data_IF_009839253948
#
_entry.id   IF_009839253948
#
_cell.length_a   1.000
_cell.length_b   1.000
_cell.length_c   1.000
_cell.angle_alpha   90.00
_cell.angle_beta   90.00
_cell.angle_gamma   90.00
#
_symmetry.space_group_name_H-M   'P 1'
#
loop_
_entity.id
_entity.type
_entity.pdbx_description
1 polymer ?
#
# COMPACT_ATOMS: atom_id res chain seq x y z
N UNK A 1 23.75 -2.50 -3.29
CA UNK A 1 24.38 -2.23 -4.55
C UNK A 1 25.14 -3.11 -4.90
N UNK A 2 25.01 -3.16 -6.28
CA UNK A 2 26.28 -4.65 -6.90
C UNK A 2 27.03 -3.95 -7.55
N UNK A 3 28.26 -3.52 -7.19
CA UNK A 3 29.54 -2.86 -6.92
C UNK A 3 30.41 -3.67 -7.71
N UNK A 4 30.09 -4.98 -7.88
CA UNK A 4 31.30 -6.11 -8.79
C UNK A 4 31.33 -5.46 -10.46
N UNK A 5 30.17 -5.33 -10.99
CA UNK A 5 30.85 -5.16 -12.45
C UNK A 5 32.04 -3.69 -12.31
N UNK A 6 31.44 -2.53 -11.60
CA UNK A 6 32.48 -1.24 -11.37
C UNK A 6 33.97 -2.21 -10.88
N UNK A 7 33.57 -2.76 -9.96
CA UNK A 7 34.86 -3.23 -9.60
C UNK A 7 35.98 -3.87 -10.29
N UNK A 8 35.30 -4.65 -12.00
CA UNK A 8 35.88 -5.45 -11.97
C UNK A 8 36.36 -4.08 -13.44
N UNK A 9 35.62 -3.95 -13.91
CA UNK A 9 36.11 -2.68 -14.98
C UNK A 9 37.15 -1.72 -14.24
N UNK A 10 37.47 -0.95 -13.34
CA UNK A 10 38.38 -0.47 -12.82
C UNK A 10 39.60 -1.55 -12.58
N UNK A 11 39.64 -3.02 -12.12
CA UNK A 11 40.59 -3.44 -12.05
C UNK A 11 41.12 -3.78 -13.39
N UNK A 12 40.09 -4.01 -14.32
CA UNK A 12 40.94 -4.48 -15.79
C UNK A 12 41.78 -2.75 -16.27
N UNK A 13 41.43 -1.78 -15.97
CA UNK A 13 41.73 -0.45 -16.08
C UNK A 13 43.06 -0.70 -15.34
N UNK A 14 43.53 -1.10 -14.30
CA UNK A 14 44.54 -1.38 -13.79
C UNK A 14 45.54 -1.83 -14.30
N UNK A 15 44.83 -3.48 -15.33
CA UNK A 15 45.78 -4.19 -15.77
C UNK A 15 46.47 -3.68 -16.79
N UNK A 16 45.53 -2.69 -17.78
CA UNK A 16 46.01 -2.30 -18.88
C UNK A 16 47.75 -1.38 -18.44
N UNK A 17 47.60 -0.58 -17.10
CA UNK A 17 48.67 0.43 -16.90
C UNK A 17 49.78 -0.19 -16.43
N UNK A 18 49.55 -1.77 -15.29
CA UNK A 18 50.77 -1.71 -14.73
C UNK A 18 50.92 -3.23 -15.08
N UNK A 19 52.21 -3.21 -15.35
CA UNK A 19 52.50 -4.58 -16.29
C UNK A 19 53.26 -5.29 -15.34
N UNK A 20 53.62 -4.56 -14.09
CA UNK A 20 54.10 -5.73 -12.88
C UNK A 20 53.54 -6.36 -11.94
N UNK A 21 53.78 -7.56 -11.86
CA UNK A 21 52.04 -8.70 -10.95
C UNK A 21 52.15 -7.70 -9.34
N UNK A 22 52.93 -7.62 -9.17
CA UNK A 22 53.56 -7.39 -7.46
C UNK A 22 52.85 -5.87 -7.37
N UNK A 23 53.03 -4.94 -8.05
CA UNK A 23 52.27 -3.85 -7.87
C UNK A 23 50.42 -3.56 -8.55
N UNK A 24 50.36 -4.85 -9.31
CA UNK A 24 48.52 -4.88 -9.57
C UNK A 24 48.45 -5.40 -8.40
N UNK A 25 48.92 -6.46 -7.60
CA UNK A 25 48.36 -6.53 -6.28
C UNK A 25 48.04 -5.38 -5.34
N UNK A 26 48.91 -4.91 -5.15
CA UNK A 26 48.93 -3.76 -4.17
C UNK A 26 47.94 -2.40 -4.40
N UNK A 27 47.56 -2.48 -5.84
CA UNK A 27 46.84 -1.13 -6.09
C UNK A 27 45.26 -2.22 -6.21
N UNK A 28 44.95 -2.86 -6.37
CA UNK A 28 43.93 -3.97 -6.52
C UNK A 28 43.40 -3.85 -5.10
N UNK A 29 44.60 -4.74 -3.97
CA UNK A 29 44.23 -4.13 -2.29
C UNK A 29 43.79 -2.81 -2.12
N UNK A 30 44.61 -1.76 -2.82
CA UNK A 30 44.10 -0.28 -2.45
C UNK A 30 42.75 -0.11 -2.59
N UNK A 31 42.17 -0.57 -3.81
CA UNK A 31 41.04 0.08 -4.41
C UNK A 31 39.81 -0.59 -3.72
N UNK A 32 40.07 -2.03 -3.59
CA UNK A 32 39.17 -2.88 -2.95
C UNK A 32 38.93 -2.18 -1.19
N UNK A 33 40.21 -1.90 -0.58
CA UNK A 33 40.35 -1.15 0.68
C UNK A 33 39.67 -0.06 0.93
N UNK A 34 39.88 0.89 -0.21
CA UNK A 34 39.80 2.24 0.22
C UNK A 34 39.02 3.25 -0.59
N UNK A 35 38.49 2.43 -1.94
CA UNK A 35 37.35 3.02 -2.55
C UNK A 35 36.11 2.31 -1.92
N UNK A 36 36.09 0.82 -2.10
CA UNK A 36 34.82 -0.10 -1.98
C UNK A 36 34.57 -0.29 -0.32
N UNK A 37 35.63 -0.69 0.39
CA UNK A 37 35.59 -0.60 1.88
C UNK A 37 35.35 -1.66 1.91
N UNK A 38 35.75 -3.03 1.32
CA UNK A 38 35.75 -4.30 0.83
C UNK A 38 37.20 -4.92 1.42
N UNK A 39 37.01 -5.67 2.41
CA UNK A 39 38.41 -6.09 3.37
C UNK A 39 39.43 -7.04 1.81
N UNK A 40 40.63 -7.24 1.30
CA UNK A 40 41.09 -7.68 0.27
C UNK A 40 41.43 -9.18 0.88
N UNK A 41 40.94 -10.03 0.16
CA UNK A 41 41.11 -11.53 0.85
C UNK A 41 42.00 -12.53 -0.26
N UNK A 42 42.89 -13.42 -0.24
CA UNK A 42 43.65 -13.47 -1.18
C UNK A 42 42.88 -14.64 -2.13
N UNK A 43 41.55 -15.01 -2.34
CA UNK A 43 40.83 -15.46 -3.16
C UNK A 43 40.34 -14.89 -4.00
N UNK A 44 39.69 -13.53 -3.15
CA UNK A 44 39.05 -12.20 -4.50
C UNK A 44 40.28 -12.10 -5.22
N UNK A 45 41.48 -11.46 -5.10
CA UNK A 45 43.06 -11.22 -5.35
C UNK A 45 43.26 -12.39 -6.91
N UNK A 46 42.84 -13.52 -6.66
CA UNK A 46 43.17 -14.42 -7.11
C UNK A 46 42.36 -14.39 -7.86
N UNK A 47 40.86 -14.00 -8.02
CA UNK A 47 39.83 -13.89 -9.20
C UNK A 47 39.84 -12.86 -9.96
N UNK A 48 40.46 -11.70 -9.54
CA UNK A 48 40.73 -10.43 -10.37
C UNK A 48 41.58 -10.25 -11.03
N UNK A 49 43.40 -10.61 -10.22
CA UNK A 49 44.39 -10.75 -11.03
C UNK A 49 44.51 -11.54 -12.15
N UNK A 50 44.53 -13.06 -11.81
CA UNK A 50 44.62 -13.87 -12.67
C UNK A 50 46.04 -14.49 -13.18
N UNK A 51 46.88 -14.03 -12.38
CA UNK A 51 48.41 -13.67 -12.85
C UNK A 51 49.14 -14.51 -11.48
N UNK A 52 50.09 -15.16 -11.32
CA UNK A 52 51.18 -15.35 -10.46
C UNK A 52 51.19 -16.91 -10.09
N UNK A 53 51.53 -17.14 -8.83
CA UNK A 53 51.84 -18.60 -8.15
C UNK A 53 50.42 -18.92 -7.67
N UNK A 54 50.09 -19.97 -6.97
CA UNK A 54 49.10 -20.40 -5.86
C UNK A 54 49.55 -19.09 -4.18
N UNK A 55 50.55 -18.76 -4.00
CA UNK A 55 51.00 -18.55 -2.95
C UNK A 55 51.11 -16.94 -2.90
N UNK A 56 51.42 -16.66 -4.35
CA UNK A 56 51.66 -15.16 -4.75
C UNK A 56 50.34 -14.12 -3.71
N UNK A 57 49.13 -13.91 -4.21
CA UNK A 57 48.33 -13.19 -4.00
C UNK A 57 48.66 -13.03 -2.33
N UNK A 58 48.46 -14.01 -1.36
CA UNK A 58 48.58 -14.22 -0.02
C UNK A 58 49.71 -13.43 0.53
N UNK A 59 50.91 -13.36 0.14
CA UNK A 59 52.45 -12.59 -0.13
C UNK A 59 51.78 -11.31 -0.33
N UNK A 60 51.03 -10.90 -1.12
CA UNK A 60 51.11 -9.22 -1.83
C UNK A 60 49.88 -8.92 -0.53
N UNK A 61 49.14 -9.42 -0.44
CA UNK A 61 48.08 -9.26 0.91
C UNK A 61 48.95 -8.98 2.17
N UNK A 62 49.37 -9.88 2.99
CA UNK A 62 50.48 -9.96 3.68
C UNK A 62 51.68 -8.38 3.35
N UNK A 63 51.64 -8.36 2.74
CA UNK A 63 52.81 -6.88 2.73
C UNK A 63 51.97 -5.75 1.95
N UNK A 64 51.17 -5.81 1.79
CA UNK A 64 49.83 -4.99 1.67
C UNK A 64 49.62 -4.23 3.11
N UNK A 65 49.58 -4.79 3.84
CA UNK A 65 48.63 -4.93 5.56
C UNK A 65 49.76 -4.50 6.13
N UNK A 66 50.47 -4.69 6.15
CA UNK A 66 52.21 -4.52 6.78
C UNK A 66 52.51 -3.01 6.54
N UNK A 67 52.69 -2.49 4.77
CA UNK A 67 52.96 -1.45 4.65
C UNK A 67 51.54 -0.19 5.17
N UNK A 68 50.46 -1.07 4.97
CA UNK A 68 49.32 0.02 5.39
C UNK A 68 49.41 0.41 6.92
N UNK A 69 49.85 -0.85 7.71
CA UNK A 69 50.00 -0.39 9.38
C UNK A 69 50.85 0.23 9.25
N UNK A 70 52.47 0.58 8.39
CA UNK A 70 53.08 1.45 8.71
C UNK A 70 52.83 2.48 8.55
N UNK A 71 52.55 2.76 7.65
CA UNK A 71 52.03 3.99 6.72
C UNK A 71 51.09 4.89 7.78
N UNK A 72 50.04 3.80 8.01
CA UNK A 72 48.97 4.12 9.04
C UNK A 72 48.70 4.18 10.48
N UNK A 73 50.11 3.39 10.90
CA UNK A 73 50.73 3.57 12.51
C UNK A 73 50.93 4.72 12.58
N UNK A 74 49.60 5.39 13.28
CA UNK A 74 49.78 6.96 14.16
C UNK A 74 51.06 7.63 14.59
N UNK A 75 52.07 7.91 13.71
CA UNK A 75 53.14 8.84 13.91
C UNK A 75 52.57 9.98 15.32
N UNK A 76 52.20 9.37 16.62
CA UNK A 76 52.14 10.37 17.05
C UNK A 76 54.12 10.05 17.68
N UNK A 77 54.74 11.01 16.88
CA UNK A 77 56.28 11.31 17.15
C UNK A 77 55.51 12.75 18.13
N UNK A 78 55.16 12.14 19.18
CA UNK A 78 55.31 13.21 20.45
C UNK A 78 56.87 12.79 21.62
N UNK A 79 58.09 13.87 21.20
CA UNK A 79 58.63 14.18 21.86
C UNK A 79 58.76 13.71 23.55
N UNK A 80 59.06 12.89 24.03
CA UNK A 80 58.95 12.47 25.84
C UNK A 80 57.53 12.50 26.68
N UNK A 81 56.67 12.55 25.90
CA UNK A 81 55.00 12.54 26.41
C UNK A 81 55.94 11.39 27.77
N UNK A 82 55.56 11.87 29.50
CA UNK A 82 55.31 11.18 30.69
C UNK A 82 54.16 9.81 30.27
N UNK A 83 54.77 8.48 30.47
CA UNK A 83 53.70 7.56 30.18
C UNK A 83 52.30 7.58 30.87
N UNK A 84 52.91 8.39 32.10
CA UNK A 84 51.36 8.35 33.12
C UNK A 84 50.50 9.63 32.22
N UNK A 85 51.02 10.62 32.16
CA UNK A 85 49.92 11.64 30.75
C UNK A 85 49.19 10.63 30.10
N UNK A 86 49.81 9.56 29.47
CA UNK A 86 49.76 9.55 27.53
C UNK A 86 48.63 8.20 28.63
N UNK A 87 48.78 7.14 29.61
CA UNK A 87 47.64 6.19 30.56
C UNK A 87 46.50 6.97 30.43
N UNK A 88 46.60 8.65 31.52
CA UNK A 88 45.47 9.19 31.92
C UNK A 88 44.93 9.60 30.74
N UNK A 89 45.30 9.64 29.60
CA UNK A 89 44.45 10.65 28.20
C UNK A 89 44.12 9.58 27.48
N UNK A 90 44.54 8.03 27.44
CA UNK A 90 44.37 6.83 27.16
C UNK A 90 42.84 6.30 27.97
N UNK A 91 42.60 6.31 29.22
CA UNK A 91 41.53 6.16 29.75
C UNK A 91 40.22 7.24 29.77
N UNK A 92 40.71 8.41 29.29
CA UNK A 92 39.76 9.46 29.51
C UNK A 92 39.43 9.02 28.26
N UNK A 93 39.89 8.51 26.71
CA UNK A 93 39.40 8.67 25.33
C UNK A 93 38.55 7.42 25.87
N UNK A 94 38.88 6.35 26.30
CA UNK A 94 38.27 5.17 26.63
C UNK A 94 36.78 5.07 27.18
N UNK A 95 37.04 6.31 28.03
CA UNK A 95 35.61 6.37 29.06
C UNK A 95 34.87 7.14 28.49
N UNK A 96 35.12 8.45 27.03
CA UNK A 96 34.02 8.89 26.37
C UNK A 96 33.71 8.04 25.63
N UNK A 97 34.93 7.52 24.57
CA UNK A 97 33.94 6.42 23.74
C UNK A 97 33.20 5.13 24.31
N UNK A 98 33.63 4.67 25.52
CA UNK A 98 31.94 3.62 25.95
C UNK A 98 31.27 4.80 26.11
N UNK A 99 31.28 6.37 26.56
CA UNK A 99 29.97 6.45 27.40
C UNK A 99 28.95 7.00 25.51
N UNK A 100 29.78 7.71 24.39
CA UNK A 100 29.19 7.81 23.41
C UNK A 100 28.65 6.47 22.70
N UNK A 101 29.39 5.27 22.85
CA UNK A 101 28.31 3.63 22.42
C UNK A 101 27.52 3.42 23.27
N UNK A 102 27.62 3.70 24.40
CA UNK A 102 26.22 3.45 25.43
C UNK A 102 25.12 4.92 24.88
N UNK A 103 25.12 5.53 24.66
CA UNK A 103 24.10 6.70 24.50
C UNK A 103 23.95 6.02 22.94
N UNK A 104 24.58 6.38 21.75
CA UNK A 104 24.61 5.50 20.34
C UNK A 104 23.37 4.05 20.24
N UNK A 105 23.72 3.15 21.61
CA UNK A 105 22.68 1.96 21.81
C UNK A 105 21.54 2.28 22.59
N UNK A 106 21.52 3.30 23.35
CA UNK A 106 20.09 3.64 23.82
C UNK A 106 19.11 4.30 22.72
N UNK A 107 19.76 5.48 22.40
CA UNK A 107 19.12 6.34 20.81
C UNK A 107 18.82 5.01 20.27
N UNK A 108 19.23 3.95 19.37
CA UNK A 108 18.98 2.62 18.75
C UNK A 108 18.11 1.95 19.25
N UNK A 109 17.93 1.89 20.55
CA UNK A 109 17.04 1.01 21.16
C UNK A 109 15.57 1.64 21.49
N UNK A 110 15.76 2.91 21.85
CA UNK A 110 14.62 3.58 21.66
C UNK A 110 13.85 3.85 20.15
N UNK A 111 15.05 3.85 18.86
CA UNK A 111 14.19 4.35 17.63
C UNK A 111 13.34 2.61 17.64
N UNK A 112 14.25 1.81 17.76
CA UNK A 112 13.74 0.29 17.67
C UNK A 112 12.60 -0.19 18.51
N UNK A 113 12.06 0.33 19.06
CA UNK A 113 10.74 0.72 20.28
C UNK A 113 9.91 1.38 19.67
N UNK A 114 10.28 2.63 18.76
CA UNK A 114 9.12 3.23 18.81
C UNK A 114 8.67 2.86 16.83
N UNK A 115 9.66 2.29 16.32
CA UNK A 115 9.62 1.82 14.85
C UNK A 115 8.75 0.61 15.07
N UNK A 116 8.87 0.08 15.71
CA UNK A 116 8.01 -1.45 16.20
C UNK A 116 6.38 -1.02 16.66
N UNK A 117 6.42 -0.21 17.50
CA UNK A 117 4.91 0.55 18.05
C UNK A 117 4.22 0.50 16.80
N UNK A 118 5.24 1.82 15.97
CA UNK A 118 4.77 2.21 14.73
C UNK A 118 3.98 1.45 14.15
N UNK A 119 4.92 0.10 13.65
CA UNK A 119 4.44 -1.24 12.46
C UNK A 119 3.27 -1.70 13.43
N UNK A 120 3.16 -2.35 14.87
CA UNK A 120 2.18 -2.75 15.63
C UNK A 120 0.78 -1.81 14.97
N UNK A 121 0.77 -0.70 15.41
CA UNK A 121 -0.14 0.26 15.20
C UNK A 121 -0.37 0.17 13.94
N UNK A 122 -0.09 0.22 12.29
CA UNK A 122 -0.44 0.04 11.05
C UNK A 122 -0.73 -1.36 11.26
N UNK A 123 -0.40 -1.79 11.97
CA UNK A 123 -0.91 -3.53 11.53
C UNK A 123 -2.23 -3.79 11.75
N UNK A 124 -2.76 -2.93 13.29
CA UNK A 124 -3.71 -3.05 13.40
C UNK A 124 -4.80 -2.25 12.47
N UNK A 125 -4.70 -0.69 12.55
CA UNK A 125 -5.51 0.00 11.15
C UNK A 125 -5.68 -0.60 10.46
N UNK A 126 -4.71 -1.75 9.32
CA UNK A 126 -4.95 -2.70 8.10
C UNK A 126 -5.99 -3.16 9.26
N UNK A 127 -5.90 -4.44 9.73
CA UNK A 127 -6.95 -5.24 10.51
C UNK A 127 -8.36 -4.83 10.67
N UNK A 128 -8.37 -3.51 11.01
CA UNK A 128 -9.72 -2.87 11.30
C UNK A 128 -10.30 -2.81 9.85
N UNK A 129 -9.44 -1.69 8.94
CA UNK A 129 -10.30 -1.43 7.67
C UNK A 129 -10.28 -2.92 7.10
N UNK A 130 -9.69 -4.11 7.00
CA UNK A 130 -10.00 -5.33 6.38
C UNK A 130 -11.47 -5.42 6.89
N UNK A 131 -11.25 -5.43 8.08
CA UNK A 131 -12.66 -5.95 8.65
C UNK A 131 -14.58 -5.39 8.39
N UNK A 132 -13.89 -3.72 8.12
CA UNK A 132 -15.22 -2.46 8.12
C UNK A 132 -15.15 -3.08 6.84
N UNK A 133 -14.46 -3.37 5.48
CA UNK A 133 -14.52 -3.86 4.20
C UNK A 133 -15.65 -5.18 4.11
N UNK A 134 -14.48 -6.33 4.62
CA UNK A 134 -15.74 -7.12 4.69
C UNK A 134 -17.00 -7.22 5.20
N UNK A 135 -17.15 -6.37 6.00
CA UNK A 135 -18.52 -5.84 6.79
C UNK A 135 -19.53 -5.53 5.24
N UNK A 136 -18.89 -4.43 4.83
CA UNK A 136 -19.13 -3.42 3.97
C UNK A 136 -19.88 -4.04 2.61
N UNK A 137 -18.70 -5.59 2.34
CA UNK A 137 -19.07 -6.61 1.14
C UNK A 137 -20.56 -6.98 1.84
N UNK A 138 -20.48 -7.61 3.24
CA UNK A 138 -21.50 -8.62 3.16
C UNK A 138 -22.82 -8.01 2.63
N UNK A 139 -22.57 -6.21 3.45
CA UNK A 139 -24.39 -5.53 3.50
C UNK A 139 -23.98 -5.40 2.11
N UNK A 140 -23.17 -5.31 1.02
CA UNK A 140 -23.34 -4.87 -0.52
C UNK A 140 -24.21 -6.37 -1.10
N UNK A 141 -24.04 -7.22 -0.90
CA UNK A 141 -23.85 -8.71 -1.02
C UNK A 141 -25.92 -9.32 -0.58
N UNK A 142 -26.33 -8.72 0.77
CA UNK A 142 -27.69 -8.91 1.12
C UNK A 142 -28.39 -7.71 0.47
N UNK A 143 -27.64 -6.43 0.35
CA UNK A 143 -28.49 -5.43 -0.17
C UNK A 143 -29.03 -6.07 -1.83
N UNK A 144 -28.16 -6.43 -2.27
CA UNK A 144 -28.01 -6.75 -4.00
C UNK A 144 -29.52 -8.10 -3.77
N UNK A 145 -29.07 -9.04 -3.03
CA UNK A 145 -29.75 -9.96 -3.23
C UNK A 145 -31.65 -9.43 -2.93
N UNK A 146 -31.78 -8.72 -1.93
CA UNK A 146 -32.78 -8.51 -1.57
C UNK A 146 -33.29 -7.10 -2.49
N UNK A 147 -32.88 -6.84 -3.25
CA UNK A 147 -33.24 -6.21 -4.53
C UNK A 147 -33.38 -6.90 -5.42
N UNK A 148 -33.03 -8.33 -5.94
CA UNK A 148 -33.77 -9.19 -6.68
C UNK A 148 -35.02 -10.00 -6.15
N UNK A 149 -34.74 -9.82 -4.71
CA UNK A 149 -36.30 -10.67 -4.50
C UNK A 149 -37.32 -9.50 -4.66
N UNK A 150 -37.24 -8.19 -4.03
CA UNK A 150 -38.21 -7.36 -4.47
C UNK A 150 -38.25 -7.56 -6.31
N UNK A 151 -37.64 -7.38 -6.83
CA UNK A 151 -37.91 -7.21 -8.54
C UNK A 151 -38.62 -8.52 -8.65
N UNK A 152 -38.30 -9.67 -8.05
CA UNK A 152 -39.04 -10.99 -8.30
C UNK A 152 -40.16 -10.80 -8.11
N UNK A 153 -40.58 -10.62 -6.55
CA UNK A 153 -42.36 -10.14 -6.38
C UNK A 153 -42.50 -9.50 -6.96
N UNK A 154 -42.27 -8.19 -7.72
CA UNK A 154 -43.09 -7.16 -8.30
C UNK A 154 -43.30 -8.11 -9.82
N UNK A 155 -42.77 -8.60 -10.31
CA UNK A 155 -42.80 -9.83 -11.70
C UNK A 155 -44.08 -10.24 -11.02
N UNK A 156 -44.19 -11.50 -10.02
CA UNK A 156 -45.12 -11.83 -9.35
C UNK A 156 -46.78 -11.40 -9.22
N UNK A 157 -46.47 -10.20 -8.36
CA UNK A 157 -47.38 -9.26 -8.71
C UNK A 157 -47.91 -8.70 -9.63
N UNK A 158 -46.85 -8.50 -10.59
CA UNK A 158 -47.34 -7.84 -12.20
C UNK A 158 -48.49 -9.02 -13.23
N UNK A 159 -47.58 -10.36 -12.86
CA UNK A 159 -48.32 -11.59 -13.41
C UNK A 159 -50.17 -11.72 -12.61
N UNK A 160 -49.77 -11.85 -11.73
CA UNK A 160 -51.44 -11.96 -10.81
C UNK A 160 -52.36 -11.03 -10.99
N UNK A 161 -51.79 -10.04 -11.15
CA UNK A 161 -52.81 -8.54 -12.09
C UNK A 161 -52.90 -8.67 -13.25
N UNK A 162 -52.40 -9.20 -14.28
CA UNK A 162 -52.64 -9.55 -15.20
C UNK A 162 -53.61 -10.62 -15.58
N UNK A 163 -53.37 -11.69 -14.72
CA UNK A 163 -54.36 -13.23 -15.17
C UNK A 163 -55.80 -12.33 -14.26
N UNK A 164 -55.81 -11.91 -13.46
CA UNK A 164 -57.14 -11.29 -12.73
C UNK A 164 -57.47 -10.41 -13.48
N UNK A 165 -57.22 -9.30 -14.36
CA UNK A 165 -57.33 -8.18 -15.44
C UNK A 165 -58.28 -9.59 -16.53
N UNK A 166 -57.49 -10.28 -17.04
CA UNK A 166 -57.78 -11.36 -18.34
C UNK A 166 -59.29 -12.39 -17.00
N UNK A 167 -59.25 -12.52 -16.56
CA UNK A 167 -60.64 -13.37 -15.74
C UNK A 167 -61.72 -12.33 -15.46
N UNK A 168 -61.63 -11.22 -15.10
CA UNK A 168 -62.72 -10.15 -15.20
C UNK A 168 -63.11 -10.20 -16.24
N UNK A 169 -62.17 -9.85 -17.77
CA UNK A 169 -62.31 -9.82 -18.89
C UNK A 169 -63.54 -10.93 -19.66
N UNK A 170 -62.67 -11.92 -19.26
CA UNK A 170 -64.10 -13.50 -19.15
C UNK A 170 -65.30 -13.14 -18.73
N UNK A 171 -65.15 -12.99 -17.29
CA UNK A 171 -66.19 -12.99 -16.57
C UNK A 171 -67.24 -11.99 -17.29
N UNK A 172 -66.81 -10.73 -17.50
CA UNK A 172 -67.41 -10.00 -18.11
C UNK A 172 -68.25 -10.17 -19.62
N UNK A 173 -67.54 -10.60 -20.46
CA UNK A 173 -68.36 -11.28 -21.60
C UNK A 173 -68.87 -12.48 -21.76
N UNK A 174 -68.84 -13.32 -20.17
CA UNK A 174 -69.73 -14.60 -20.40
C UNK A 174 -71.08 -13.98 -19.90
N UNK A 175 -71.42 -12.45 -18.80
CA UNK A 175 -72.14 -11.66 -18.71
C UNK A 175 -72.95 -11.07 -19.32
N UNK A 176 -72.27 -10.95 -20.63
CA UNK A 176 -73.22 -10.00 -21.47
C UNK A 176 -73.83 -11.32 -21.90
N UNK A 177 -75.36 -10.90 -22.07
CA UNK A 177 -76.44 -11.50 -22.38
C UNK A 177 -76.21 -12.29 -24.15
N UNK A 178 -76.75 -13.25 -24.35
CA UNK A 178 -77.22 -13.58 -25.81
C UNK A 178 -78.08 -13.00 -25.89
N UNK A 179 -78.22 -11.40 -26.23
CA UNK A 179 -79.13 -10.96 -26.97
C UNK A 179 -78.47 -11.40 -28.58
N UNK A 180 -79.30 -12.01 -28.92
CA UNK A 180 -79.76 -11.90 -30.11
C UNK A 180 -80.04 -10.57 -30.42
N UNK A 181 -80.13 -9.93 -31.56
CA UNK A 181 -80.36 -8.70 -31.97
C UNK A 181 -82.01 -8.70 -32.53
N UNK A 182 -82.56 -8.65 -31.81
CA UNK A 182 -84.50 -8.18 -31.53
C UNK A 182 -84.17 -6.84 -32.49
N UNK A 183 -84.49 -6.56 -33.58
CA UNK A 183 -84.45 -5.56 -34.50
C UNK A 183 -85.73 -4.54 -33.80
N UNK A 184 -85.15 -3.28 -33.51
CA UNK A 184 -85.89 -2.34 -33.36
C UNK A 184 -86.56 -1.51 -34.28
N UNK A 185 -87.96 -1.69 -34.16
CA UNK A 185 -89.53 -0.94 -35.01
C UNK A 185 -89.29 0.46 -35.00
N UNK A 186 -89.79 1.35 -35.63
CA UNK A 186 -89.07 2.80 -35.69
C UNK A 186 -90.85 3.31 -35.17
N UNK A 187 -90.23 4.68 -33.75
CA UNK A 187 -91.46 5.07 -33.25
C UNK A 187 -90.59 6.41 -32.63
N UNK A 188 -90.99 7.35 -33.98
CA UNK A 188 -91.05 8.80 -33.46
C UNK A 188 -90.12 9.31 -32.98
N UNK A 189 -89.58 10.37 -33.26
CA UNK A 189 -89.11 11.76 -33.03
C UNK A 189 -89.75 12.82 -31.68
N UNK A 190 -88.71 12.97 -30.54
CA UNK A 190 -89.01 14.74 -30.23
C UNK A 190 -87.66 14.65 -29.78
N UNK A 191 -86.81 15.74 -30.08
CA UNK A 191 -85.60 16.09 -29.80
C UNK A 191 -85.82 17.83 -29.26
N UNK A 192 -85.90 18.01 -27.97
CA UNK A 192 -85.70 19.30 -27.46
C UNK A 192 -84.11 19.13 -27.56
N UNK A 193 -83.48 20.01 -27.91
CA UNK A 193 -82.04 20.82 -27.41
C UNK A 193 -82.53 22.48 -26.56
N UNK A 194 -81.67 22.92 -26.40
CA UNK A 194 -80.42 22.84 -25.84
C UNK A 194 -79.58 23.04 -24.17
N UNK A 195 -78.76 23.10 -23.18
CA UNK A 195 -78.21 24.40 -23.28
C UNK A 195 -76.75 23.81 -22.48
N UNK A 196 -75.70 24.34 -23.35
CA UNK A 196 -74.01 24.46 -22.45
C UNK A 196 -73.49 23.83 -21.88
N UNK A 197 -71.87 23.32 -21.47
CA UNK A 197 -70.94 24.36 -20.62
C UNK A 197 -69.59 23.38 -21.37
N UNK A 198 -68.74 24.16 -21.66
CA UNK A 198 -67.44 24.12 -22.45
C UNK A 198 -66.79 24.56 -20.76
N UNK A 199 -65.67 23.43 -20.39
CA UNK A 199 -64.95 23.47 -19.23
C UNK A 199 -63.33 22.63 -19.36
N UNK A 200 -62.49 22.97 -20.42
CA UNK A 200 -61.05 22.04 -20.50
C UNK A 200 -60.32 21.88 -19.06
N UNK A 201 -60.24 20.82 -19.16
CA UNK A 201 -59.01 20.65 -17.30
C UNK A 201 -58.57 19.22 -17.92
N UNK A 202 -57.68 19.27 -18.79
CA UNK A 202 -56.85 17.96 -18.55
C UNK A 202 -56.08 18.08 -16.82
N UNK A 203 -55.64 16.91 -16.22
CA UNK A 203 -54.59 17.24 -15.40
C UNK A 203 -53.73 16.03 -15.84
N UNK A 204 -52.59 16.00 -15.93
CA UNK A 204 -51.65 15.01 -16.04
C UNK A 204 -50.38 15.53 -15.21
N UNK A 205 -49.98 15.15 -14.27
CA UNK A 205 -49.06 15.44 -13.27
C UNK A 205 -47.34 15.12 -13.67
N UNK A 206 -46.48 15.70 -14.58
CA UNK A 206 -45.40 15.59 -14.08
C UNK A 206 -44.37 15.63 -12.97
N UNK A 207 -43.59 14.73 -12.63
CA UNK A 207 -42.50 14.93 -12.19
C UNK A 207 -42.21 15.22 -10.93
N UNK A 208 -41.83 14.76 -9.64
CA UNK A 208 -41.40 14.91 -8.43
C UNK A 208 -39.64 14.32 -8.55
N UNK A 209 -38.80 15.17 -8.50
CA UNK A 209 -37.19 14.48 -8.02
C UNK A 209 -37.33 14.78 -6.47
N UNK A 210 -37.50 14.10 -5.62
CA UNK A 210 -36.97 14.18 -4.47
C UNK A 210 -36.34 13.86 -4.35
N UNK A 211 -35.07 15.12 -3.72
CA UNK A 211 -34.07 15.37 -2.87
C UNK A 211 -33.93 14.85 -1.67
N UNK A 212 -33.18 13.78 -1.46
CA UNK A 212 -33.36 13.34 -0.22
C UNK A 212 -31.51 13.77 0.10
N UNK A 213 -32.36 14.79 1.52
CA UNK A 213 -31.24 15.56 2.29
C UNK A 213 -30.57 14.84 3.16
N UNK A 214 -29.55 14.61 3.31
CA UNK A 214 -28.26 13.58 4.00
C UNK A 214 -28.91 14.10 5.48
N UNK A 215 -28.92 13.58 6.26
CA UNK A 215 -29.10 13.93 7.60
C UNK A 215 -27.72 13.32 7.99
N UNK A 216 -26.74 14.20 8.62
CA UNK A 216 -25.36 14.40 9.47
C UNK A 216 -25.82 13.18 10.52
N UNK A 217 -24.78 12.52 10.67
CA UNK A 217 -24.39 11.33 11.81
C UNK A 217 -23.69 12.27 12.92
N UNK A 218 -24.49 12.20 14.05
CA UNK A 218 -23.45 12.83 15.40
C UNK A 218 -22.12 11.91 15.36
N UNK A 219 -21.10 12.60 15.69
CA UNK A 219 -19.98 11.73 15.99
C UNK A 219 -20.46 11.51 17.58
N UNK A 220 -19.26 10.45 18.26
CA UNK A 220 -19.26 10.01 18.95
C UNK A 220 -17.96 10.11 19.37
N UNK A 221 -17.77 11.17 20.54
CA UNK A 221 -16.84 11.46 21.15
C UNK A 221 -16.69 11.03 22.58
N UNK A 222 -16.23 9.34 22.76
CA UNK A 222 -16.09 8.78 24.20
C UNK A 222 -14.33 9.89 24.64
N UNK A 223 -14.54 10.43 25.78
CA UNK A 223 -13.30 11.32 26.34
C UNK A 223 -13.57 11.17 28.52
N UNK A 224 -13.04 9.65 28.23
CA UNK A 224 -12.44 9.15 29.72
C UNK A 224 -11.72 10.38 30.31
N UNK A 225 -11.76 11.50 31.37
CA UNK A 225 -10.51 11.24 32.76
C UNK A 225 -9.93 12.77 32.87
N UNK A 226 -10.56 13.50 33.54
CA UNK A 226 -9.51 14.13 34.82
C UNK A 226 -10.11 14.44 36.15
N UNK A 227 -9.46 14.61 37.31
CA UNK A 227 -9.39 14.64 38.27
C UNK A 227 -10.33 15.50 38.97
N UNK A 228 -10.33 14.75 40.01
CA UNK A 228 -10.69 16.00 41.61
C UNK A 228 -10.04 14.34 42.78
#
# INVERSE_FOLDING_TARGET
>A
MNHQPQIQANIDALRERIPKTQELYREVCALLFFHYGITPTANMLYRYVRKGSMSAPAEALAKFWEELRERNRPRIEHAALPDELKAEAGEMIAALWSKAQAAAQEGLRTLRVEAHAAVVEAQSAVAAAEDQARRLEQIRLSFRTAVQRIRSLEQELATERAVRTALAMQLDAALQPSATPEAPLPGDAATERPIMAKRDRSPTPCRQPGEIAYAALPASSGCSGAAS
#
